data_IF_582087683440
#
_entry.id   IF_582087683440
#
_cell.length_a   1.000
_cell.length_b   1.000
_cell.length_c   1.000
_cell.angle_alpha   90.00
_cell.angle_beta   90.00
_cell.angle_gamma   90.00
#
_symmetry.space_group_name_H-M   'P 1'
#
loop_
_entity.id
_entity.type
_entity.pdbx_description
1 polymer ?
#
# COMPACT_ATOMS: atom_id res chain seq x y z
N UNK A 1 1.84 5.71 28.65
CA UNK A 1 1.33 4.35 28.12
C UNK A 1 0.69 3.46 27.46
N UNK A 2 -1.00 3.98 28.17
CA UNK A 2 -2.57 3.60 26.97
C UNK A 2 -2.17 4.19 25.78
N UNK A 3 -1.62 5.14 25.50
CA UNK A 3 -2.15 6.16 24.09
C UNK A 3 -1.27 5.36 23.16
N UNK A 4 0.42 4.97 23.26
CA UNK A 4 1.19 4.55 22.66
C UNK A 4 1.19 2.89 22.34
N UNK A 5 0.09 2.06 23.27
CA UNK A 5 -0.92 0.96 22.46
C UNK A 5 -1.71 0.89 22.28
N UNK A 6 -2.52 1.94 21.98
CA UNK A 6 -3.67 2.29 21.05
C UNK A 6 -3.04 2.35 19.96
N UNK A 7 -2.10 3.11 19.63
CA UNK A 7 -1.52 2.89 18.56
C UNK A 7 -1.13 2.49 17.85
N UNK A 8 -0.04 1.44 18.53
CA UNK A 8 0.21 0.18 18.10
C UNK A 8 -0.83 -0.70 17.67
N UNK A 9 -1.78 -0.81 18.15
CA UNK A 9 -3.54 -1.73 18.21
C UNK A 9 -3.78 -0.98 16.82
N UNK A 10 -3.94 0.01 16.27
CA UNK A 10 -4.43 0.79 15.22
C UNK A 10 -3.79 0.20 14.02
N UNK A 11 -2.59 0.61 14.36
CA UNK A 11 -1.50 0.27 13.54
C UNK A 11 -1.63 -1.53 12.64
N UNK A 12 -1.81 -2.19 13.37
CA UNK A 12 -1.41 -3.77 13.64
C UNK A 12 -2.97 -4.21 13.04
N UNK A 13 -4.25 -3.65 13.08
CA UNK A 13 -5.15 -4.06 12.76
C UNK A 13 -5.47 -3.32 11.08
N UNK A 14 -5.08 -1.93 11.25
CA UNK A 14 -4.45 -1.38 9.28
C UNK A 14 -3.86 -2.23 8.67
N UNK A 15 -3.22 -2.93 8.82
CA UNK A 15 -2.23 -4.07 8.80
C UNK A 15 -2.81 -4.79 8.25
N UNK A 16 -3.81 -5.69 9.42
CA UNK A 16 -4.45 -6.49 8.92
C UNK A 16 -5.44 -6.93 7.66
N UNK A 17 -6.16 -5.59 8.04
CA UNK A 17 -7.49 -5.26 6.86
C UNK A 17 -6.21 -4.91 5.68
N UNK A 18 -5.57 -4.31 4.75
CA UNK A 18 -4.70 -4.78 3.97
C UNK A 18 -4.03 -5.99 3.54
N UNK A 19 -3.52 -6.74 4.26
CA UNK A 19 -3.13 -8.26 4.22
C UNK A 19 -4.88 -8.86 3.67
N UNK A 20 -5.69 -8.49 4.31
CA UNK A 20 -7.18 -9.38 4.18
C UNK A 20 -7.74 -8.94 2.87
N UNK A 21 -7.22 -7.69 2.32
CA UNK A 21 -7.66 -7.06 1.01
C UNK A 21 -6.85 -7.51 -0.07
N UNK A 22 -5.53 -7.72 0.13
CA UNK A 22 -4.53 -8.30 -0.84
C UNK A 22 -4.52 -10.18 -1.14
N UNK A 23 -4.97 -10.40 -0.06
CA UNK A 23 -5.05 -12.10 0.09
C UNK A 23 -7.00 -11.93 -0.20
N UNK A 24 -7.63 -11.38 -1.22
CA UNK A 24 -8.73 -11.62 -1.28
C UNK A 24 -9.10 -12.45 -2.65
N UNK A 25 -9.85 -12.91 -3.14
CA UNK A 25 -9.72 -14.16 -4.24
C UNK A 25 -10.23 -13.16 -4.77
N UNK A 26 -10.57 -12.13 -5.16
CA UNK A 26 -11.39 -11.58 -6.12
C UNK A 26 -10.99 -9.56 -6.24
N UNK A 27 -10.96 -9.02 -6.94
CA UNK A 27 -10.99 -7.41 -6.97
C UNK A 27 -12.52 -7.05 -5.92
N UNK A 28 -13.97 -7.63 -6.39
CA UNK A 28 -14.95 -6.76 -5.53
C UNK A 28 -14.51 -7.60 -3.59
N UNK A 29 -14.06 -8.84 -3.42
CA UNK A 29 -13.89 -9.32 -2.72
C UNK A 29 -12.64 -8.22 -1.70
N UNK A 30 -11.92 -8.05 -1.85
CA UNK A 30 -11.07 -6.77 -1.59
C UNK A 30 -11.55 -5.83 -1.61
N UNK A 31 -12.12 -5.01 -2.41
CA UNK A 31 -13.14 -3.89 -2.59
C UNK A 31 -14.14 -3.93 -0.78
N UNK A 32 -15.00 -5.14 -0.70
CA UNK A 32 -15.53 -5.15 0.51
C UNK A 32 -14.95 -5.31 1.40
N UNK A 33 -13.88 -5.72 2.07
CA UNK A 33 -12.78 -5.51 2.62
C UNK A 33 -12.51 -4.06 2.95
N UNK A 34 -11.74 -3.58 2.36
CA UNK A 34 -11.69 -2.07 2.53
C UNK A 34 -12.98 -1.00 2.83
N UNK A 35 -14.31 -1.23 1.60
CA UNK A 35 -15.73 -0.64 2.34
C UNK A 35 -15.90 -1.11 3.82
N UNK A 36 -15.94 -2.36 4.55
CA UNK A 36 -16.40 -2.54 5.80
C UNK A 36 -15.00 -1.83 6.96
N UNK A 37 -13.93 -1.62 6.36
CA UNK A 37 -13.03 -1.13 7.52
C UNK A 37 -13.53 0.39 6.98
N UNK A 38 -13.57 1.42 6.00
CA UNK A 38 -13.68 2.32 5.81
C UNK A 38 -15.16 3.14 6.59
N UNK A 39 -16.39 1.99 6.61
CA UNK A 39 -17.59 2.22 6.72
C UNK A 39 -18.33 2.81 6.36
N UNK A 40 -19.48 3.45 6.92
CA UNK A 40 -20.91 4.53 6.63
C UNK A 40 -20.20 5.58 7.17
N UNK A 41 -19.46 6.14 8.30
CA UNK A 41 -19.06 7.09 8.71
C UNK A 41 -18.78 8.47 7.95
N UNK A 42 -17.98 9.50 8.86
CA UNK A 42 -18.32 10.94 8.57
C UNK A 42 -16.88 10.74 7.11
N UNK A 43 -17.28 11.39 6.15
CA UNK A 43 -16.05 11.75 5.23
C UNK A 43 -14.41 11.83 5.63
N UNK A 44 -14.61 12.68 6.66
CA UNK A 44 -12.96 13.27 6.58
C UNK A 44 -12.49 11.84 7.94
N UNK A 45 -13.10 11.46 8.53
CA UNK A 45 -13.09 9.92 9.22
C UNK A 45 -12.39 9.59 8.42
N UNK A 46 -13.40 8.34 7.17
CA UNK A 46 -12.76 7.90 6.28
C UNK A 46 -11.74 8.47 5.28
N UNK A 47 -11.54 9.01 5.21
CA UNK A 47 -10.10 9.91 4.17
C UNK A 47 -9.33 9.82 5.10
N UNK A 48 -9.14 9.75 6.28
CA UNK A 48 -8.22 9.21 7.45
C UNK A 48 -7.77 7.78 7.86
N UNK A 49 -8.71 6.94 7.28
CA UNK A 49 -8.42 5.79 7.23
C UNK A 49 -8.11 4.94 6.17
N UNK A 50 -8.53 5.91 5.18
CA UNK A 50 -7.87 5.42 3.62
C UNK A 50 -6.61 5.84 3.70
N UNK A 51 -6.38 7.05 4.06
CA UNK A 51 -4.67 7.52 4.40
C UNK A 51 -3.73 6.69 5.63
N UNK A 52 -4.14 6.11 6.34
CA UNK A 52 -3.61 5.41 7.54
C UNK A 52 -3.70 3.42 6.45
N UNK A 53 -4.65 3.21 5.87
CA UNK A 53 -4.19 2.15 4.92
C UNK A 53 -3.63 1.84 3.94
N UNK A 54 -3.09 2.72 2.99
CA UNK A 54 -2.40 3.31 2.35
C UNK A 54 -0.95 3.75 2.49
N UNK A 55 -1.06 4.23 3.66
CA UNK A 55 0.42 4.39 4.77
C UNK A 55 1.25 3.11 4.87
N UNK A 56 0.33 2.12 5.18
CA UNK A 56 0.79 0.95 5.85
C UNK A 56 1.00 0.40 4.62
N UNK A 57 -0.17 -0.12 3.57
CA UNK A 57 -0.18 -0.78 2.33
C UNK A 57 1.17 -0.06 1.78
N UNK A 58 2.12 0.81 1.78
CA UNK A 58 3.38 1.24 1.47
C UNK A 58 4.03 0.66 1.98
N UNK A 59 4.27 0.46 3.05
CA UNK A 59 5.66 -0.13 4.12
C UNK A 59 5.16 -1.83 3.98
N UNK A 60 4.41 -2.24 4.01
CA UNK A 60 4.19 -4.03 3.76
C UNK A 60 4.38 -4.25 2.49
N UNK A 61 3.99 -3.49 1.28
CA UNK A 61 4.62 -4.02 -0.04
C UNK A 61 6.24 -3.54 -0.13
N UNK A 62 6.85 -2.52 0.29
CA UNK A 62 8.09 -2.64 0.76
C UNK A 62 9.03 -3.33 1.08
N UNK A 63 8.67 -3.61 2.15
CA UNK A 63 9.37 -4.59 3.41
C UNK A 63 9.06 -6.18 2.74
N UNK A 64 8.26 -6.11 1.85
CA UNK A 64 8.11 -7.49 1.21
C UNK A 64 8.76 -7.65 -0.32
N UNK A 65 8.47 -6.87 -0.45
CA UNK A 65 10.04 -6.72 -2.01
C UNK A 65 11.10 -6.19 -1.61
N UNK A 66 11.89 -5.85 -0.38
CA UNK A 66 13.44 -5.40 0.25
C UNK A 66 13.28 -7.35 0.79
N UNK A 67 12.35 -7.73 0.98
CA UNK A 67 12.83 -9.10 1.87
C UNK A 67 13.10 -10.30 0.38
N UNK A 68 12.50 -10.45 -0.82
CA UNK A 68 12.69 -10.44 -1.85
C UNK A 68 13.84 -10.50 -2.36
N UNK A 69 14.38 -9.47 -2.29
CA UNK A 69 16.19 -8.88 -2.96
C UNK A 69 17.06 -9.58 -1.90
N UNK A 70 17.61 -10.32 -2.28
CA UNK A 70 19.02 -11.15 -1.86
C UNK A 70 20.22 -11.12 -2.80
N UNK A 71 21.17 -10.33 -2.70
CA UNK A 71 21.30 -9.33 -1.64
C UNK A 71 20.24 -8.09 -1.25
N UNK A 72 20.22 -7.25 -0.49
CA UNK A 72 19.70 -6.07 -0.43
C UNK A 72 20.26 -4.96 -1.18
N UNK A 73 20.17 -3.91 -2.15
CA UNK A 73 20.29 -2.98 -3.02
C UNK A 73 19.37 -2.46 -3.57
N UNK A 74 19.59 -0.71 -4.20
CA UNK A 74 19.15 0.01 -4.71
C UNK A 74 17.91 -0.91 -5.74
N UNK A 75 16.73 -0.59 -5.44
CA UNK A 75 15.16 -0.65 -6.65
C UNK A 75 15.03 0.51 -7.68
N UNK A 76 14.69 0.50 -8.72
CA UNK A 76 14.44 1.35 -9.31
C UNK A 76 13.33 0.15 -10.55
N UNK A 77 11.81 0.34 -9.74
CA UNK A 77 10.75 -0.77 -10.36
C UNK A 77 10.48 0.44 -12.00
N UNK A 78 10.66 0.14 -12.98
CA UNK A 78 10.31 -0.24 -14.29
C UNK A 78 9.18 -0.66 -15.17
N UNK A 79 8.35 -0.31 -15.28
CA UNK A 79 7.29 -0.77 -16.07
C UNK A 79 7.76 -1.25 -17.77
N UNK A 80 6.39 -2.69 -17.65
CA UNK A 80 7.21 -3.41 -18.97
C UNK A 80 6.50 -2.37 -20.30
N UNK A 81 5.56 -1.64 -19.33
CA UNK A 81 4.59 -0.71 -21.02
C UNK A 81 4.35 0.92 -20.42
N UNK A 82 3.75 1.49 -21.08
CA UNK A 82 3.64 2.79 -20.40
C UNK A 82 2.26 2.64 -19.74
N UNK A 83 3.26 3.12 -18.07
CA UNK A 83 2.22 3.08 -16.79
C UNK A 83 1.44 3.97 -16.49
N UNK A 84 0.12 4.06 -16.20
CA UNK A 84 -0.74 5.33 -15.91
C UNK A 84 -0.37 6.05 -14.61
N UNK A 85 -0.90 7.23 -15.05
CA UNK A 85 -0.41 7.93 -13.84
C UNK A 85 -0.37 7.49 -12.27
N UNK A 86 -1.27 6.84 -12.13
CA UNK A 86 -1.16 6.14 -10.89
C UNK A 86 -0.34 4.92 -10.55
N UNK A 87 -0.51 4.10 -11.86
CA UNK A 87 0.76 3.40 -11.77
C UNK A 87 2.10 4.13 -11.34
N UNK A 88 2.51 4.47 -12.05
CA UNK A 88 3.84 5.59 -12.52
C UNK A 88 3.99 5.93 -10.78
N UNK A 89 2.94 6.52 -9.76
CA UNK A 89 3.02 7.54 -8.74
C UNK A 89 3.19 6.13 -7.49
N UNK A 90 2.54 4.89 -7.70
CA UNK A 90 2.91 3.88 -6.99
C UNK A 90 3.93 3.38 -7.14
N UNK A 91 4.84 3.13 -8.22
CA UNK A 91 6.15 2.88 -8.49
C UNK A 91 6.99 3.35 -7.82
N UNK A 92 6.84 4.90 -7.68
CA UNK A 92 7.80 5.72 -7.27
C UNK A 92 7.62 5.85 -5.55
N UNK A 93 6.50 5.84 -5.31
CA UNK A 93 6.26 5.52 -3.83
C UNK A 93 6.78 4.31 -3.31
N UNK A 94 7.33 3.41 -3.71
CA UNK A 94 7.39 2.22 -3.66
C UNK A 94 9.31 2.00 -3.69
N UNK A 95 9.62 2.54 -4.87
CA UNK A 95 10.45 2.27 -5.08
C UNK A 95 11.41 3.63 -3.55
N UNK A 96 11.18 4.25 -3.59
CA UNK A 96 11.58 5.07 -2.40
C UNK A 96 11.61 4.45 -1.46
N UNK A 97 10.13 3.70 -0.98
CA UNK A 97 9.97 3.12 0.46
C UNK A 97 10.93 1.83 0.05
N UNK A 98 11.55 1.33 -0.65
CA UNK A 98 12.14 0.05 -0.64
C UNK A 98 13.48 0.30 -0.55
N UNK A 99 14.11 1.81 -0.74
CA UNK A 99 15.29 2.20 -0.97
C UNK A 99 15.56 2.73 0.77
N UNK A 100 14.30 2.57 1.70
CA UNK A 100 14.69 3.37 3.00
C UNK A 100 14.12 5.09 2.93
N UNK A 101 14.08 5.13 2.28
CA UNK A 101 13.01 6.79 1.66
C UNK A 101 12.02 7.29 2.06
N UNK A 102 11.44 6.99 3.38
CA UNK A 102 9.89 6.82 3.87
C UNK A 102 9.38 8.67 3.52
N UNK A 103 10.49 9.40 3.99
CA UNK A 103 9.79 10.89 3.21
C UNK A 103 9.76 10.78 1.77
N UNK A 104 10.61 10.51 0.91
CA UNK A 104 10.34 10.66 -0.22
C UNK A 104 8.90 10.09 -0.83
N UNK A 105 8.86 8.46 -0.23
CA UNK A 105 7.56 8.01 -0.21
C UNK A 105 6.13 8.63 -0.22
N UNK A 106 6.10 9.55 1.19
CA UNK A 106 5.62 9.77 1.56
C UNK A 106 5.03 11.10 0.80
N UNK A 107 6.25 11.95 0.14
CA UNK A 107 5.77 13.13 -0.73
C UNK A 107 5.04 12.91 -1.80
N UNK A 108 5.67 11.74 -2.55
CA UNK A 108 5.11 11.35 -3.50
C UNK A 108 3.72 10.99 -3.64
N UNK A 109 3.06 10.17 -2.22
CA UNK A 109 1.32 10.02 -2.07
C UNK A 109 0.93 11.42 -1.82
N UNK A 110 1.38 12.19 -1.19
CA UNK A 110 0.64 13.38 -0.32
C UNK A 110 1.05 14.26 -1.34
N UNK A 111 1.58 14.55 -2.45
CA UNK A 111 1.41 14.80 -4.28
C UNK A 111 0.26 14.69 -4.86
N UNK A 112 0.14 13.26 -5.25
CA UNK A 112 -0.62 12.77 -5.69
C UNK A 112 -2.11 12.92 -4.92
N UNK A 113 -2.39 12.55 -4.06
CA UNK A 113 -3.36 13.41 -3.21
C UNK A 113 -3.89 14.64 -3.62
N UNK A 114 -2.78 15.25 -3.30
CA UNK A 114 -3.21 17.18 -3.72
C UNK A 114 -3.77 17.08 -5.17
N UNK A 115 -3.49 16.07 -6.25
CA UNK A 115 -3.92 16.48 -7.68
C UNK A 115 -5.02 15.87 -7.20
N UNK A 116 -5.25 14.53 -7.19
CA UNK A 116 -6.12 13.31 -7.55
C UNK A 116 -7.78 13.72 -6.11
N UNK A 117 -7.28 14.03 -5.13
CA UNK A 117 -7.93 14.39 -3.87
C UNK A 117 -8.40 12.60 -3.72
N UNK A 118 -9.68 12.00 -3.31
CA UNK A 118 -10.09 11.28 -2.52
C UNK A 118 -9.82 9.81 -3.66
N UNK A 119 -10.46 10.46 -5.06
CA UNK A 119 -10.28 8.85 -6.07
C UNK A 119 -8.94 8.82 -6.21
N UNK A 120 -7.73 9.07 -6.73
CA UNK A 120 -6.35 9.20 -6.72
C UNK A 120 -6.31 8.01 -5.36
N UNK A 121 -6.15 8.12 -4.02
CA UNK A 121 -6.11 7.70 -2.74
C UNK A 121 -6.52 6.16 -3.06
N UNK A 122 -8.02 6.11 -3.44
CA UNK A 122 -8.87 4.96 -3.89
C UNK A 122 -7.64 4.15 -5.08
N UNK A 123 -7.02 4.83 -5.79
CA UNK A 123 -6.73 4.40 -7.18
C UNK A 123 -5.56 3.60 -6.95
N UNK A 124 -5.15 4.29 -6.43
CA UNK A 124 -3.30 4.23 -5.08
C UNK A 124 -3.74 2.73 -4.51
N UNK A 125 -4.26 2.70 -3.29
CA UNK A 125 -4.53 1.62 -2.71
C UNK A 125 -4.67 0.78 -3.89
N UNK A 126 -5.25 0.78 -4.95
CA UNK A 126 -5.43 -0.38 -5.76
C UNK A 126 -3.96 -1.45 -6.50
N UNK A 127 -3.63 -0.10 -6.64
CA UNK A 127 -2.03 -0.37 -7.21
C UNK A 127 -1.32 -1.21 -5.95
N UNK A 128 -1.00 -0.67 -4.99
CA UNK A 128 -0.52 -1.06 -3.53
C UNK A 128 -1.03 -2.81 -3.74
N UNK A 129 -2.30 -3.14 -3.84
CA UNK A 129 -2.98 -4.07 -3.55
C UNK A 129 -2.35 -5.42 -4.59
N UNK A 130 -2.48 -5.09 -5.91
CA UNK A 130 -1.93 -5.64 -7.07
C UNK A 130 -0.57 -6.00 -7.01
N UNK A 131 0.28 -4.83 -6.72
CA UNK A 131 1.84 -5.49 -6.43
C UNK A 131 2.23 -6.34 -5.22
N UNK A 132 1.30 -5.94 -4.61
CA UNK A 132 1.15 -6.88 -2.89
C UNK A 132 1.13 -8.16 -3.79
N UNK A 133 0.14 -8.28 -4.11
CA UNK A 133 -0.44 -10.13 -4.64
C UNK A 133 0.49 -10.23 -5.66
N UNK A 134 1.11 -9.90 -6.35
CA UNK A 134 2.59 -9.96 -7.70
C UNK A 134 3.35 -10.76 -7.25
N UNK A 135 3.72 -10.22 -5.51
CA UNK A 135 5.23 -10.42 -4.92
C UNK A 135 4.53 -11.61 -4.30
N UNK A 136 3.57 -11.80 -3.95
CA UNK A 136 3.23 -12.95 -3.15
C UNK A 136 2.94 -13.86 -3.91
N UNK A 137 2.72 -14.08 -5.41
CA UNK A 137 3.25 -15.27 -6.28
C UNK A 137 4.23 -15.43 -6.19
N UNK A 138 5.35 -14.37 -6.86
CA UNK A 138 7.13 -14.55 -7.31
C UNK A 138 7.82 -15.05 -5.52
N UNK A 139 7.08 -14.75 -4.64
CA UNK A 139 7.98 -15.72 -3.39
C UNK A 139 7.51 -17.26 -3.32
N UNK A 140 6.71 -17.16 -3.53
CA UNK A 140 6.26 -18.69 -3.42
C UNK A 140 6.53 -19.75 -4.39
N UNK A 141 6.94 -18.88 -5.70
CA UNK A 141 7.75 -19.91 -6.58
C UNK A 141 8.97 -19.86 -6.79
N UNK A 142 10.41 -19.06 -5.48
CA UNK A 142 11.08 -19.18 -5.22
C UNK A 142 11.74 -20.06 -4.44
N UNK A 143 10.54 -20.71 -3.67
CA UNK A 143 10.87 -21.38 -2.58
C UNK A 143 10.86 -22.87 -2.78
N UNK A 144 10.72 -23.39 -3.84
CA UNK A 144 11.00 -24.56 -4.38
C UNK A 144 11.93 -25.55 -5.30
#
# INVERSE_FOLDING_TARGET
MSDQNDTREHIVDTAAVFLRAAGADSPETADAVVAEYLGDGDPIERYGRLWSLISVGLVVVGETLRALMNPPGPVALEAEETPDPTELTAMKAITAQVNLDGEAAQDVVTGHVAAEGLEGLVDLLRAFLDVYRLNAIWGSETTT
#
